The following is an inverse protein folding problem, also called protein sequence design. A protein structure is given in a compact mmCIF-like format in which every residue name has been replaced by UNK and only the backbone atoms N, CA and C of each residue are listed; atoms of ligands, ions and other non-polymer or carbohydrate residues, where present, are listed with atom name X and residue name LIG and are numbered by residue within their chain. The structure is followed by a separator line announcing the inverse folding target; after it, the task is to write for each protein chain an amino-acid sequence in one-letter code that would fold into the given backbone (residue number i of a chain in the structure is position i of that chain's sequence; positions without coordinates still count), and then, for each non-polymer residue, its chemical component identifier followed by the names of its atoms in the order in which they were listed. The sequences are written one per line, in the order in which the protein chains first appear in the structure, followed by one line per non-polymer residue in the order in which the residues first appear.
data_IF_088199316593
#
_entry.id   IF_088199316593
#
_cell.length_a   1.000
_cell.length_b   1.000
_cell.length_c   1.000
_cell.angle_alpha   90.00
_cell.angle_beta   90.00
_cell.angle_gamma   90.00
#
_symmetry.space_group_name_H-M   'P 1'
#
loop_
_entity.id
_entity.type
_entity.pdbx_description
1 polymer ?
#
# COMPACT_ATOMS: atom_id res chain seq x y z
N UNK A 1 4.01 -3.37 -13.58
CA UNK A 1 4.06 -1.60 -13.31
C UNK A 1 3.72 -1.01 -12.07
N UNK A 2 4.33 -0.45 -11.49
CA UNK A 2 3.56 0.21 -10.04
C UNK A 2 3.08 1.40 -9.61
N UNK A 3 1.97 1.88 -9.83
CA UNK A 3 1.36 3.04 -9.43
C UNK A 3 1.91 3.46 -8.13
N UNK A 4 1.96 4.83 -7.82
CA UNK A 4 2.65 5.30 -6.72
C UNK A 4 1.57 6.28 -6.26
N UNK A 5 0.61 5.69 -5.36
CA UNK A 5 -0.69 6.60 -5.35
C UNK A 5 -1.01 7.42 -4.42
N UNK A 6 -1.28 8.44 -4.92
CA UNK A 6 -1.53 9.90 -3.87
C UNK A 6 -0.16 10.65 -4.41
N UNK A 7 0.66 10.40 -5.08
CA UNK A 7 1.83 10.96 -5.47
C UNK A 7 1.60 11.50 -7.02
N UNK A 8 1.23 13.22 -7.13
CA UNK A 8 1.21 14.07 -8.13
C UNK A 8 1.97 13.77 -9.10
N UNK A 9 2.10 13.41 -10.56
CA UNK A 9 2.92 13.11 -11.43
C UNK A 9 2.64 14.37 -12.76
N UNK A 10 3.09 15.40 -11.92
CA UNK A 10 3.13 16.84 -12.71
C UNK A 10 3.92 16.47 -14.05
N UNK A 11 3.55 16.98 -14.64
CA UNK A 11 4.00 16.82 -16.11
C UNK A 11 4.76 15.60 -16.38
N UNK A 12 4.33 14.91 -16.20
CA UNK A 12 4.80 13.37 -15.60
C UNK A 12 3.94 11.75 -16.08
N UNK A 13 2.67 12.15 -16.72
CA UNK A 13 1.70 11.10 -16.39
C UNK A 13 1.97 9.88 -17.01
N UNK A 14 3.19 9.51 -17.76
CA UNK A 14 3.60 8.57 -18.15
C UNK A 14 4.55 7.52 -17.66
N UNK A 15 4.70 8.18 -15.78
CA UNK A 15 5.32 7.55 -15.15
C UNK A 15 4.18 7.63 -14.03
N UNK A 16 3.01 7.52 -13.70
CA UNK A 16 2.26 6.95 -13.46
C UNK A 16 1.89 5.50 -13.17
N UNK A 17 2.16 4.58 -14.11
CA UNK A 17 2.18 3.49 -13.40
C UNK A 17 0.67 2.35 -13.48
N UNK A 18 -0.37 3.11 -14.51
CA UNK A 18 -1.59 2.62 -14.23
C UNK A 18 -1.48 2.34 -15.60
N UNK A 19 -2.34 1.39 -15.99
CA UNK A 19 -2.64 0.87 -17.76
C UNK A 19 -3.64 2.29 -17.86
N UNK A 20 -2.46 2.64 -19.32
CA UNK A 20 -3.15 3.75 -20.47
C UNK A 20 -1.64 4.82 -20.53
N UNK A 21 -1.29 4.92 -19.22
CA UNK A 21 -0.29 5.84 -19.00
C UNK A 21 1.12 4.93 -19.71
N UNK A 22 1.48 4.32 -19.71
CA UNK A 22 2.80 3.32 -20.11
C UNK A 22 2.09 1.95 -20.24
N UNK A 23 2.88 1.36 -20.93
CA UNK A 23 2.97 -0.23 -21.58
C UNK A 23 3.41 -1.25 -20.10
N UNK A 24 2.97 -1.96 -20.52
CA UNK A 24 3.26 -3.21 -19.70
C UNK A 24 4.67 -3.50 -19.06
N UNK A 25 5.68 -3.61 -18.23
CA UNK A 25 6.98 -3.57 -18.04
C UNK A 25 6.75 -5.36 -17.99
N UNK A 26 7.32 -6.04 -19.25
CA UNK A 26 7.26 -7.57 -19.93
C UNK A 26 8.19 -7.90 -18.26
N UNK A 27 8.10 -9.39 -18.41
CA UNK A 27 8.88 -10.56 -17.93
C UNK A 27 10.38 -10.03 -18.60
N UNK A 28 11.20 -10.44 -17.48
CA UNK A 28 12.66 -10.02 -17.66
C UNK A 28 12.99 -8.51 -18.52
N UNK A 29 12.39 -7.55 -18.08
CA UNK A 29 12.59 -6.03 -18.52
C UNK A 29 12.41 -5.66 -17.17
N UNK A 30 13.19 -4.30 -17.18
CA UNK A 30 13.12 -3.61 -16.37
C UNK A 30 12.68 -1.63 -16.38
N UNK A 31 12.36 -0.90 -15.94
CA UNK A 31 11.59 0.08 -16.04
C UNK A 31 11.83 0.89 -14.90
N UNK A 32 12.96 2.49 -14.99
CA UNK A 32 12.98 3.09 -13.91
C UNK A 32 12.10 4.08 -14.07
N UNK A 33 11.47 4.20 -12.55
CA UNK A 33 10.12 5.66 -12.56
C UNK A 33 11.66 6.93 -12.21
N UNK A 34 10.70 7.54 -13.13
CA UNK A 34 11.38 8.74 -12.48
C UNK A 34 10.12 10.41 -12.30
N UNK A 35 9.50 10.37 -10.81
CA UNK A 35 9.04 11.20 -11.10
C UNK A 35 9.74 12.22 -9.58
N UNK A 36 8.60 13.84 -9.57
CA UNK A 36 9.03 14.17 -8.54
C UNK A 36 7.51 14.72 -7.12
N UNK A 37 7.98 14.59 -6.03
CA UNK A 37 6.94 14.48 -4.89
C UNK A 37 6.69 16.23 -4.80
N UNK A 38 7.92 17.05 -4.91
CA UNK A 38 7.84 18.33 -5.06
C UNK A 38 7.45 18.95 -3.33
N UNK A 39 5.86 19.27 -3.32
CA UNK A 39 5.39 19.82 -2.05
C UNK A 39 4.31 19.10 -1.47
N UNK A 40 4.39 17.54 -1.90
CA UNK A 40 3.84 16.90 -0.97
C UNK A 40 4.15 16.07 0.58
N UNK A 41 3.24 16.52 1.45
CA UNK A 41 4.03 15.68 2.41
C UNK A 41 2.97 15.40 3.28
N UNK A 42 3.37 13.55 3.33
CA UNK A 42 2.55 12.57 4.27
C UNK A 42 2.44 11.23 3.82
N UNK A 43 1.71 10.84 3.58
CA UNK A 43 2.10 9.20 3.96
C UNK A 43 1.15 8.63 2.67
N UNK A 44 1.94 8.16 1.78
CA UNK A 44 1.64 7.57 0.39
C UNK A 44 1.91 5.83 0.52
N UNK A 45 1.45 5.59 -0.90
CA UNK A 45 1.51 3.76 -1.10
C UNK A 45 1.90 4.00 -2.21
N UNK A 46 2.49 2.51 -3.09
CA UNK A 46 2.98 2.06 -4.29
C UNK A 46 1.90 0.33 -4.11
N UNK A 47 1.89 0.45 -5.32
CA UNK A 47 1.15 -0.89 -5.84
C UNK A 47 1.20 -0.97 -7.18
N UNK A 48 1.41 -2.79 -7.30
CA UNK A 48 0.91 -2.90 -8.79
C UNK A 48 -0.27 -2.90 -9.35
N UNK A 49 -0.45 -2.33 -10.28
CA UNK A 49 -1.60 -1.55 -10.15
C UNK A 49 -2.45 -2.12 -11.64
N UNK A 50 -1.91 -3.36 -12.38
CA UNK A 50 -2.28 -4.38 -12.97
C UNK A 50 -2.79 -5.76 -13.06
N UNK A 51 -3.36 -6.61 -12.92
CA UNK A 51 -3.56 -8.17 -12.86
C UNK A 51 -3.80 -8.26 -11.48
N UNK A 52 -4.37 -7.28 -10.82
CA UNK A 52 -5.06 -7.60 -9.10
C UNK A 52 -3.31 -8.51 -8.68
N UNK A 53 -2.30 -7.96 -8.99
CA UNK A 53 -1.26 -8.38 -8.51
C UNK A 53 -0.78 -8.16 -7.15
N UNK A 54 -1.75 -6.63 -6.65
CA UNK A 54 -1.61 -5.76 -5.44
C UNK A 54 -2.27 -7.03 -4.32
N UNK A 55 -3.41 -7.73 -4.54
CA UNK A 55 -3.83 -9.26 -3.82
C UNK A 55 -2.64 -9.85 -3.75
N UNK A 56 -1.93 -10.23 -4.64
CA UNK A 56 -0.86 -10.91 -4.48
C UNK A 56 0.73 -10.51 -3.41
N UNK A 57 0.63 -9.33 -2.61
CA UNK A 57 1.19 -9.29 -1.74
C UNK A 57 2.45 -7.77 -2.30
N UNK A 58 1.93 -7.60 -3.47
CA UNK A 58 2.43 -6.37 -4.13
C UNK A 58 2.36 -4.85 -3.78
N UNK A 59 2.60 -4.53 -2.45
CA UNK A 59 2.88 -3.27 -1.78
C UNK A 59 3.29 -2.44 -1.11
N UNK A 60 3.88 -0.85 -0.63
CA UNK A 60 4.62 -0.71 0.19
C UNK A 60 4.53 0.86 0.09
N UNK A 61 4.58 0.97 1.68
CA UNK A 61 4.92 2.31 2.08
C UNK A 61 5.51 3.78 1.17
N UNK A 62 5.18 5.08 1.12
CA UNK A 62 5.96 6.27 0.70
C UNK A 62 5.68 7.07 2.53
N UNK A 63 7.07 7.50 2.26
CA UNK A 63 6.94 8.56 3.48
C UNK A 63 7.78 9.56 2.50
N UNK A 64 6.76 10.79 2.88
CA UNK A 64 7.29 11.81 1.94
C UNK A 64 7.50 12.63 3.39
N UNK A 65 8.42 12.86 4.01
CA UNK A 65 8.79 14.08 5.13
C UNK A 65 8.81 15.58 4.67
N UNK A 66 8.56 16.93 5.76
CA UNK A 66 8.78 17.97 5.40
C UNK A 66 10.19 18.26 5.48
N UNK A 67 10.60 19.15 4.44
CA UNK A 67 12.01 19.86 4.67
C UNK A 67 12.33 20.01 5.68
N UNK A 68 13.93 20.04 5.99
CA UNK A 68 13.97 20.59 7.76
C UNK A 68 13.67 22.50 7.87
N UNK A 69 13.56 22.81 6.33
CA UNK A 69 13.04 24.40 7.05
C UNK A 69 11.38 24.81 7.09
N UNK A 70 10.86 23.35 7.00
CA UNK A 70 9.60 23.46 7.09
C UNK A 70 9.03 22.75 8.09
N UNK A 71 8.15 23.40 9.39
CA UNK A 71 8.23 22.80 10.42
C UNK A 71 6.43 22.11 10.02
N UNK A 72 6.46 20.78 11.04
CA UNK A 72 5.36 19.91 11.27
C UNK A 72 4.18 20.63 12.44
N UNK A 73 2.90 20.44 11.74
CA UNK A 73 2.34 21.02 12.89
C UNK A 73 1.75 20.46 14.01
N UNK A 74 2.42 19.49 14.61
CA UNK A 74 2.52 18.84 15.57
C UNK A 74 4.03 18.47 16.68
N UNK A 75 4.26 18.40 17.42
CA UNK A 75 5.35 18.18 18.06
C UNK A 75 6.69 16.90 17.19
N UNK A 76 7.78 16.37 17.41
CA UNK A 76 8.51 15.42 16.74
C UNK A 76 8.17 14.46 17.87
N UNK A 77 7.57 13.17 17.34
CA UNK A 77 7.74 12.22 17.23
C UNK A 77 8.50 11.12 17.95
N UNK A 78 8.56 10.54 18.89
CA UNK A 78 9.65 9.73 19.38
C UNK A 78 9.89 8.48 17.68
N UNK A 79 8.89 8.25 17.48
CA UNK A 79 9.16 7.66 16.49
C UNK A 79 7.46 7.20 15.57
N UNK A 80 8.32 7.07 14.45
CA UNK A 80 7.15 6.57 13.20
C UNK A 80 6.63 5.04 12.38
N UNK A 81 5.57 4.63 12.69
CA UNK A 81 5.73 3.25 11.78
C UNK A 81 4.46 3.80 11.26
N UNK A 82 4.50 2.63 9.87
CA UNK A 82 3.59 2.71 8.89
C UNK A 82 2.91 1.25 9.36
N UNK A 83 1.29 1.99 8.78
CA UNK A 83 0.67 0.43 8.96
C UNK A 83 -0.47 0.41 7.62
N UNK A 84 -0.05 -0.69 6.76
CA UNK A 84 -0.32 -1.20 5.89
C UNK A 84 -0.96 -2.05 6.00
N UNK A 85 -2.61 -1.59 5.95
CA UNK A 85 -3.86 -2.56 6.08
C UNK A 85 -4.87 -3.16 4.35
N UNK A 86 -4.34 -4.24 4.72
CA UNK A 86 -4.66 -5.85 3.21
C UNK A 86 -5.75 -6.55 3.62
N UNK A 87 -6.06 -7.02 2.50
CA UNK A 87 -6.97 -8.01 2.53
C UNK A 87 -6.61 -9.12 2.39
N UNK A 88 -6.65 -10.02 2.60
CA UNK A 88 -5.86 -11.57 2.20
C UNK A 88 -6.54 -12.33 2.04
N UNK A 89 -6.45 -12.94 1.17
CA UNK A 89 -7.18 -14.69 0.46
C UNK A 89 -6.59 -15.39 -0.03
N UNK A 90 -6.42 -17.12 0.63
CA UNK A 90 -5.83 -17.95 0.92
C UNK A 90 -5.94 -18.47 -0.49
N UNK A 91 -6.88 -18.07 -1.59
CA UNK A 91 -7.44 -18.50 -2.59
C UNK A 91 -6.32 -17.50 -3.62
N UNK A 92 -6.11 -17.57 -5.14
CA UNK A 92 -5.08 -16.87 -6.19
C UNK A 92 -5.52 -15.88 -5.84
N UNK A 93 -4.99 -15.02 -6.41
CA UNK A 93 -5.51 -13.36 -6.60
C UNK A 93 -5.64 -13.76 -8.16
N UNK A 94 -5.82 -14.47 -8.85
CA UNK A 94 -5.89 -14.71 -10.27
C UNK A 94 -7.62 -15.36 -10.34
N UNK A 95 -7.87 -16.14 -9.22
CA UNK A 95 -9.23 -16.73 -8.88
C UNK A 95 -10.12 -15.45 -8.49
N UNK A 96 -9.52 -14.77 -7.21
CA UNK A 96 -10.03 -13.71 -6.82
C UNK A 96 -10.40 -12.85 -7.65
N UNK A 97 -9.74 -12.40 -8.75
CA UNK A 97 -10.17 -11.54 -10.02
C UNK A 97 -11.26 -12.29 -10.89
N UNK A 98 -11.22 -13.63 -11.36
CA UNK A 98 -12.20 -14.33 -11.84
C UNK A 98 -13.48 -14.17 -10.87
N UNK A 99 -13.43 -14.16 -9.85
CA UNK A 99 -15.08 -14.08 -9.58
C UNK A 99 -15.17 -12.76 -8.98
N UNK A 100 -14.76 -12.03 -8.50
CA UNK A 100 -15.08 -10.19 -8.82
C UNK A 100 -15.36 -9.87 -9.95
N UNK A 101 -14.88 -10.03 -11.09
CA UNK A 101 -15.61 -9.98 -12.30
C UNK A 101 -16.64 -10.56 -13.02
N UNK A 102 -17.91 -11.37 -11.89
CA UNK A 102 -18.84 -11.64 -11.96
C UNK A 102 -19.78 -10.51 -10.90
N UNK A 103 -20.40 -10.01 -11.36
CA UNK A 103 -21.43 -9.09 -10.69
C UNK A 103 -22.35 -9.74 -9.43
N UNK A 104 -22.63 -11.29 -9.95
CA UNK A 104 -23.47 -11.83 -8.71
C UNK A 104 -22.51 -12.12 -7.58
N UNK A 105 -21.03 -12.26 -7.62
CA UNK A 105 -20.32 -13.09 -6.65
C UNK A 105 -19.17 -12.11 -6.17
N UNK A 106 -19.59 -11.00 -6.86
CA UNK A 106 -18.49 -9.67 -6.22
C UNK A 106 -19.38 -8.97 -4.64
N UNK A 107 -20.31 -9.47 -4.70
CA UNK A 107 -20.47 -9.25 -2.73
C UNK A 107 -20.27 -10.69 -2.16
N UNK A 108 -20.10 -11.66 -2.79
CA UNK A 108 -20.06 -12.98 -2.00
C UNK A 108 -18.34 -13.18 -1.65
N UNK A 109 -17.41 -12.72 -2.13
CA UNK A 109 -16.12 -12.85 -1.82
C UNK A 109 -15.05 -11.76 -0.85
N UNK A 110 -15.75 -11.71 0.24
CA UNK A 110 -15.01 -10.99 1.28
C UNK A 110 -13.54 -11.55 1.61
N UNK A 111 -12.91 -10.90 1.56
CA UNK A 111 -11.50 -11.40 2.11
C UNK A 111 -11.59 -12.49 3.65
N UNK A 112 -10.89 -13.36 2.96
CA UNK A 112 -10.40 -14.33 4.18
C UNK A 112 -9.93 -13.72 5.82
N UNK A 113 -9.03 -12.86 5.73
CA UNK A 113 -8.22 -12.09 7.01
C UNK A 113 -8.35 -10.59 6.23
N UNK A 114 -7.94 -9.63 7.15
CA UNK A 114 -7.42 -8.70 7.45
C UNK A 114 -6.10 -8.78 7.91
N UNK A 115 -5.11 -8.36 7.24
CA UNK A 115 -3.42 -7.83 7.21
C UNK A 115 -2.89 -6.54 8.05
N UNK A 116 -2.19 -6.64 8.98
CA UNK A 116 -1.47 -5.35 9.03
C UNK A 116 0.06 -5.99 8.92
N UNK A 117 0.31 -4.76 7.54
CA UNK A 117 1.93 -5.57 7.64
C UNK A 117 2.07 -6.02 7.08
N UNK A 118 1.14 -6.96 5.95
CA UNK A 118 1.39 -8.66 6.03
C UNK A 118 0.95 -9.54 7.04
N UNK A 119 1.04 -9.17 8.13
CA UNK A 119 0.78 -10.23 9.28
C UNK A 119 -0.63 -10.34 9.43
N UNK A 120 -1.08 -11.58 10.42
CA UNK A 120 -2.43 -11.57 10.37
C UNK A 120 -3.13 -10.87 11.71
N UNK A 121 -4.22 -11.31 12.31
CA UNK A 121 -4.75 -10.80 13.35
C UNK A 121 -4.02 -11.20 14.63
N UNK A 122 -3.61 -10.50 15.66
CA UNK A 122 -3.79 -11.24 17.34
C UNK A 122 -4.88 -12.52 17.35
N UNK A 123 -4.11 -13.28 17.78
CA UNK A 123 -4.59 -15.22 17.95
C UNK A 123 -4.87 -15.97 16.59
N UNK A 124 -5.21 -14.76 15.58
CA UNK A 124 -5.13 -15.98 14.47
C UNK A 124 -4.29 -17.87 15.02
N UNK A 125 -5.41 -18.61 14.86
CA UNK A 125 -4.55 -19.98 14.76
C UNK A 125 -3.79 -20.43 13.62
N UNK A 126 -4.08 -20.29 12.67
CA UNK A 126 -3.39 -20.26 11.54
C UNK A 126 -1.87 -19.42 10.92
N UNK A 127 -1.95 -18.16 11.09
CA UNK A 127 -1.17 -16.98 11.23
C UNK A 127 -0.74 -16.54 12.59
N UNK A 128 0.26 -17.37 12.90
CA UNK A 128 0.85 -16.35 14.37
C UNK A 128 1.49 -15.53 14.64
N UNK A 129 2.06 -15.22 13.23
CA UNK A 129 2.90 -13.75 13.39
C UNK A 129 1.45 -12.58 12.59
N UNK A 130 1.55 -11.52 13.62
CA UNK A 130 1.42 -10.43 14.04
C UNK A 130 1.91 -9.19 14.63
N UNK A 131 1.23 -8.30 13.94
CA UNK A 131 2.00 -6.98 13.93
C UNK A 131 2.41 -6.42 15.78
N UNK A 132 3.29 -5.67 16.07
CA UNK A 132 2.91 -5.32 17.76
C UNK A 132 3.94 -4.19 17.33
N UNK A 133 4.18 -3.34 18.17
CA UNK A 133 5.14 -2.22 18.63
C UNK A 133 4.82 -1.66 20.20
N UNK A 134 6.38 -1.76 20.36
CA UNK A 134 6.75 -1.64 21.97
C UNK A 134 7.06 0.03 21.46
N UNK A 135 6.38 0.71 22.67
CA UNK A 135 6.30 1.94 22.97
C UNK A 135 6.46 2.22 24.80
N UNK A 136 7.41 3.60 24.72
CA UNK A 136 7.67 3.98 26.25
C UNK A 136 6.41 4.97 26.46
N UNK A 137 6.02 5.00 27.83
CA UNK A 137 5.00 5.48 28.45
C UNK A 137 5.54 6.74 28.34
N UNK A 138 4.72 7.76 28.13
CA UNK A 138 4.90 9.31 27.95
C UNK A 138 4.93 10.12 26.88
N UNK A 139 5.28 9.00 25.95
CA UNK A 139 5.71 9.10 24.70
C UNK A 139 4.39 9.24 23.50
N UNK A 140 5.03 10.48 22.26
CA UNK A 140 4.04 10.38 21.28
C UNK A 140 4.80 9.47 20.67
N UNK A 141 3.65 9.12 19.57
CA UNK A 141 4.23 8.46 18.39
C UNK A 141 3.25 8.55 17.54
N UNK A 142 3.63 8.85 15.78
CA UNK A 142 3.04 9.05 14.66
C UNK A 142 2.93 7.60 14.10
N UNK A 143 1.48 7.26 13.81
CA UNK A 143 1.06 5.94 13.26
C UNK A 143 0.49 6.63 11.55
N UNK A 144 1.34 5.89 10.57
CA UNK A 144 1.25 6.54 9.29
C UNK A 144 0.01 5.43 8.47
N UNK A 145 -1.03 5.34 8.75
CA UNK A 145 -1.83 4.00 7.89
C UNK A 145 -2.17 4.48 6.68
N UNK A 146 -2.48 3.36 5.84
CA UNK A 146 -2.87 2.83 4.18
C UNK A 146 -3.50 2.25 4.34
N UNK A 147 -4.56 2.15 3.63
CA UNK A 147 -5.03 1.45 3.00
C UNK A 147 -4.73 0.75 1.71
N UNK A 148 -4.54 -0.87 1.53
CA UNK A 148 -4.05 -1.46 0.70
C UNK A 148 -4.99 -2.55 0.17
N UNK A 149 -5.94 -2.74 0.96
CA UNK A 149 -7.25 -3.58 0.34
C UNK A 149 -7.52 -3.29 -1.59
N UNK A 150 -7.82 -4.23 -1.64
CA UNK A 150 -8.25 -4.48 -2.88
C UNK A 150 -9.80 -3.85 -3.02
N UNK A 151 -10.77 -4.35 -1.60
CA UNK A 151 -12.34 -4.21 -2.01
C UNK A 151 -12.69 -3.13 -0.80
#
# INVERSE_FOLDING_TARGET
MCDRNGIRQRLNSWQDGVSGTSCQIQPKTNWTYVFQVKDQIGTFSYFPSTGFHKAGGGYGPIRVNNRIVIDIPFSTPEAQFDLLIGDWYQRSFKDIRSELNNPYMAYDTPPDKILINGKGPYGDPIMKSHESFNVTKGKTYLLRISNVGLV
#
